data_IF_900298827418
#
_entry.id   IF_900298827418
#
_cell.length_a   1.000
_cell.length_b   1.000
_cell.length_c   1.000
_cell.angle_alpha   90.00
_cell.angle_beta   90.00
_cell.angle_gamma   90.00
#
_symmetry.space_group_name_H-M   'P 1'
#
loop_
_entity.id
_entity.type
_entity.pdbx_description
1 polymer ?
#
# COMPACT_ATOMS: atom_id res chain seq x y z
N UNK A 1 1.15 -8.15 8.70
CA UNK A 1 1.97 -8.59 8.10
C UNK A 1 1.15 -8.74 6.52
N UNK A 2 1.72 -8.25 5.31
CA UNK A 2 0.98 -7.97 3.75
C UNK A 2 0.06 -9.21 3.50
N UNK A 3 -0.87 -9.84 3.19
CA UNK A 3 -1.15 -11.12 2.31
C UNK A 3 -0.93 -10.83 0.79
N UNK A 4 0.31 -11.01 0.29
CA UNK A 4 0.74 -11.58 -0.45
C UNK A 4 0.34 -12.59 -2.03
N UNK A 5 0.04 -13.28 -0.69
CA UNK A 5 -1.15 -15.01 -1.71
C UNK A 5 -2.21 -14.31 -1.72
N UNK A 6 -2.76 -14.10 -1.02
CA UNK A 6 -4.71 -13.42 -0.78
C UNK A 6 -4.64 -12.30 -2.28
N UNK A 7 -3.44 -11.16 -1.61
CA UNK A 7 -3.94 -10.33 -3.18
C UNK A 7 -3.26 -11.30 -4.36
N UNK A 8 -2.24 -11.90 -4.60
CA UNK A 8 -2.34 -12.60 -5.76
C UNK A 8 -3.29 -13.29 -6.35
N UNK A 9 -4.36 -14.26 -5.47
CA UNK A 9 -5.74 -15.13 -6.01
C UNK A 9 -6.73 -13.91 -6.22
N UNK A 10 -7.14 -12.78 -5.75
CA UNK A 10 -7.65 -11.73 -5.65
C UNK A 10 -7.48 -11.18 -7.08
N UNK A 11 -6.13 -10.65 -7.84
CA UNK A 11 -5.54 -10.45 -9.00
C UNK A 11 -6.37 -11.42 -9.71
N UNK A 12 -5.92 -12.51 -10.03
CA UNK A 12 -6.54 -13.73 -10.39
C UNK A 12 -7.79 -13.93 -11.15
N UNK A 13 -8.85 -13.29 -9.75
CA UNK A 13 -10.48 -13.78 -10.03
C UNK A 13 -10.87 -12.69 -10.37
N UNK A 14 -10.23 -10.69 -10.44
CA UNK A 14 -10.88 -10.03 -11.21
C UNK A 14 -10.04 -10.18 -12.64
N UNK A 15 -9.39 -10.77 -13.21
CA UNK A 15 -9.14 -11.17 -14.25
C UNK A 15 -9.64 -12.20 -15.10
N UNK A 16 -10.22 -13.02 -14.43
CA UNK A 16 -10.92 -14.04 -14.35
C UNK A 16 -12.42 -13.79 -15.00
N UNK A 17 -12.98 -13.11 -14.09
CA UNK A 17 -13.92 -12.11 -14.33
C UNK A 17 -14.34 -10.94 -15.05
N UNK A 18 -13.34 -10.38 -15.30
CA UNK A 18 -12.88 -9.14 -16.70
C UNK A 18 -13.30 -9.59 -18.00
N UNK A 19 -12.83 -11.10 -18.11
CA UNK A 19 -12.59 -11.93 -19.25
C UNK A 19 -13.86 -12.46 -19.96
N UNK A 20 -14.46 -13.00 -18.28
CA UNK A 20 -15.86 -13.59 -18.69
C UNK A 20 -17.15 -12.26 -19.37
N UNK A 21 -16.89 -11.50 -18.38
CA UNK A 21 -17.92 -10.14 -19.02
C UNK A 21 -17.40 -9.77 -20.70
N UNK A 22 -16.59 -11.11 -21.27
CA UNK A 22 -16.19 -9.97 -22.65
C UNK A 22 -15.59 -8.31 -22.88
N UNK A 23 -15.24 -8.02 -21.90
CA UNK A 23 -14.47 -6.84 -21.75
C UNK A 23 -13.31 -6.99 -22.33
N UNK A 24 -12.52 -5.87 -23.27
CA UNK A 24 -11.78 -5.71 -24.01
C UNK A 24 -10.38 -5.69 -22.91
N UNK A 25 -9.14 -5.77 -23.47
CA UNK A 25 -7.88 -5.64 -22.75
C UNK A 25 -8.21 -6.81 -21.08
N UNK A 26 -7.23 -5.99 -20.31
CA UNK A 26 -6.79 -6.27 -19.22
C UNK A 26 -7.20 -5.61 -17.87
N UNK A 27 -7.89 -5.53 -17.18
CA UNK A 27 -8.58 -5.03 -16.18
C UNK A 27 -6.97 -4.17 -15.85
N UNK A 28 -7.23 -2.90 -15.27
CA UNK A 28 -5.88 -2.08 -14.74
C UNK A 28 -5.83 -2.17 -13.02
N UNK A 29 -4.91 -3.31 -11.92
CA UNK A 29 -5.07 -3.72 -10.83
C UNK A 29 -4.09 -2.23 -10.07
N UNK A 30 -4.43 -1.77 -9.22
CA UNK A 30 -4.08 -0.86 -8.48
C UNK A 30 -3.93 -1.30 -7.16
N UNK A 31 -3.19 -0.89 -6.35
CA UNK A 31 -2.36 -1.41 -4.86
C UNK A 31 -2.46 0.43 -4.10
N UNK A 32 -2.81 0.40 -2.98
CA UNK A 32 -2.21 1.56 -2.06
C UNK A 32 -2.13 0.62 -0.96
N UNK A 33 -0.86 2.04 -0.54
CA UNK A 33 -0.12 1.75 0.82
C UNK A 33 0.14 2.83 1.08
N UNK A 34 0.08 3.19 2.93
CA UNK A 34 0.32 4.06 4.01
C UNK A 34 1.80 3.73 4.25
N UNK A 35 2.71 4.99 4.46
CA UNK A 35 4.20 5.44 4.74
C UNK A 35 4.40 6.36 5.59
N UNK A 36 5.08 6.16 6.57
CA UNK A 36 6.21 7.11 7.29
C UNK A 36 7.15 6.68 7.77
N UNK A 37 8.14 7.59 7.09
CA UNK A 37 9.84 6.88 7.31
C UNK A 37 10.62 8.08 8.43
N UNK A 38 10.86 7.15 9.27
CA UNK A 38 12.15 8.24 9.99
C UNK A 38 12.58 7.70 11.62
N UNK A 39 12.66 8.52 12.16
CA UNK A 39 12.67 8.13 13.56
C UNK A 39 11.13 7.74 14.43
N UNK A 40 11.14 7.32 15.32
CA UNK A 40 9.96 7.09 15.79
C UNK A 40 8.90 8.03 16.12
N UNK A 41 9.27 9.06 16.31
CA UNK A 41 8.05 10.38 16.45
C UNK A 41 7.52 10.50 14.92
N UNK A 42 8.43 10.50 14.19
CA UNK A 42 6.93 10.04 12.88
C UNK A 42 6.61 9.20 12.22
N UNK A 43 7.03 7.71 12.64
CA UNK A 43 6.21 6.69 12.78
C UNK A 43 5.01 6.75 13.80
N UNK A 44 5.26 7.07 14.88
CA UNK A 44 4.22 7.37 15.91
C UNK A 44 3.24 8.45 15.68
N UNK A 45 3.49 9.10 14.51
CA UNK A 45 2.66 10.03 13.83
C UNK A 45 1.80 9.77 12.76
N UNK A 46 2.80 8.83 12.13
CA UNK A 46 1.83 8.17 10.80
C UNK A 46 0.69 7.49 11.75
N UNK A 47 1.24 6.82 12.53
CA UNK A 47 0.37 5.67 13.25
C UNK A 47 -1.10 6.39 13.66
N UNK A 48 -1.04 7.44 14.97
CA UNK A 48 -1.88 8.58 15.20
C UNK A 48 -2.71 8.85 14.29
N UNK A 49 -2.13 9.00 12.78
CA UNK A 49 -2.99 9.80 11.87
C UNK A 49 -3.37 9.18 11.18
N UNK A 50 -3.49 7.74 11.19
CA UNK A 50 -4.22 6.34 10.55
C UNK A 50 -5.36 5.75 11.77
N UNK A 51 -5.19 5.88 12.69
CA UNK A 51 -5.85 5.37 13.98
C UNK A 51 -7.04 6.29 14.18
N UNK A 52 -6.60 7.73 13.91
CA UNK A 52 -7.52 9.17 13.43
C UNK A 52 -8.39 9.02 13.07
N UNK A 53 -8.21 8.59 11.10
CA UNK A 53 -8.92 7.99 10.19
C UNK A 53 -9.90 7.15 9.84
N UNK A 54 -9.02 6.21 10.68
CA UNK A 54 -10.23 5.16 10.71
C UNK A 54 -10.83 4.69 11.75
N UNK A 55 -10.99 5.95 12.57
CA UNK A 55 -11.51 5.70 14.38
C UNK A 55 -12.66 5.21 14.09
N UNK A 56 -13.89 5.39 13.32
CA UNK A 56 -14.94 4.87 13.10
C UNK A 56 -15.15 3.08 12.62
N UNK A 57 -13.89 2.57 12.90
CA UNK A 57 -13.80 1.38 11.98
C UNK A 57 -12.58 0.50 13.01
N UNK A 58 -12.55 0.49 14.20
CA UNK A 58 -10.97 -0.08 15.21
C UNK A 58 -10.89 -0.72 14.65
N UNK A 59 -11.31 -2.11 14.43
CA UNK A 59 -10.89 -3.54 13.98
C UNK A 59 -9.92 -2.49 12.51
N UNK A 60 -10.67 -2.16 11.82
CA UNK A 60 -9.67 -1.77 10.40
C UNK A 60 -8.69 -0.78 10.76
N UNK A 61 -9.03 -0.15 11.75
CA UNK A 61 -7.87 0.87 12.12
C UNK A 61 -6.22 0.34 12.46
N UNK A 62 -6.66 -0.87 13.49
CA UNK A 62 -5.27 -1.72 13.90
C UNK A 62 -4.56 -2.32 12.82
N UNK A 63 -5.89 -2.90 11.67
CA UNK A 63 -4.80 -3.30 10.23
C UNK A 63 -3.88 -2.59 9.57
N UNK A 64 -4.69 -1.72 9.08
CA UNK A 64 -4.06 -0.13 8.73
C UNK A 64 -3.35 0.06 8.95
N UNK A 65 -2.44 0.50 10.33
CA UNK A 65 -2.20 1.31 11.08
C UNK A 65 -0.60 -0.35 11.29
N UNK A 66 -0.79 -1.48 11.56
CA UNK A 66 0.08 -2.21 11.23
C UNK A 66 0.64 -3.01 9.71
N UNK A 67 -0.32 -1.96 8.74
CA UNK A 67 0.55 -2.80 7.69
C UNK A 67 0.98 -1.32 7.14
N UNK A 68 1.02 -0.10 7.63
CA UNK A 68 1.88 0.79 7.12
C UNK A 68 3.30 0.88 7.27
N UNK A 69 3.76 1.25 6.19
CA UNK A 69 5.05 1.19 5.93
C UNK A 69 5.97 1.95 6.01
N UNK A 70 7.25 1.39 7.46
CA UNK A 70 7.95 2.60 8.72
C UNK A 70 9.83 2.58 8.01
N UNK A 71 9.82 1.39 6.88
CA UNK A 71 11.25 1.70 6.23
C UNK A 71 11.35 1.86 5.09
N UNK A 72 11.94 2.92 4.33
CA UNK A 72 12.08 3.17 2.81
C UNK A 72 12.43 1.83 2.16
N UNK A 73 13.62 0.93 2.62
CA UNK A 73 13.53 -0.21 2.05
C UNK A 73 12.00 -1.12 2.09
N UNK A 74 11.57 -1.38 2.69
CA UNK A 74 10.14 -1.84 2.76
C UNK A 74 9.29 -1.53 1.25
N UNK A 75 9.25 -0.21 1.28
CA UNK A 75 8.48 0.29 0.14
C UNK A 75 9.30 -0.41 -1.28
N UNK A 76 10.66 -0.24 -1.35
CA UNK A 76 10.79 -0.77 -2.92
C UNK A 76 10.64 -2.15 -2.67
N UNK A 77 10.79 -2.88 -1.50
CA UNK A 77 10.48 -4.56 -1.87
C UNK A 77 8.86 -4.85 -2.10
N UNK A 78 8.03 -3.91 -1.60
CA UNK A 78 6.90 -3.65 -1.87
C UNK A 78 6.70 -3.37 -3.47
N UNK A 79 6.84 -2.38 -4.15
CA UNK A 79 7.29 -2.18 -5.58
C UNK A 79 7.07 -3.40 -6.20
N UNK A 80 8.42 -4.21 -5.74
CA UNK A 80 8.80 -5.59 -6.32
C UNK A 80 7.92 -6.79 -6.70
N UNK A 81 7.63 -6.58 -5.00
CA UNK A 81 6.29 -7.88 -5.32
C UNK A 81 4.55 -7.52 -5.45
N UNK A 82 4.47 -6.25 -5.58
CA UNK A 82 3.08 -5.84 -6.73
C UNK A 82 3.26 -6.03 -7.65
N UNK A 83 4.68 -5.93 -8.40
CA UNK A 83 4.96 -5.96 -9.87
C UNK A 83 4.99 -7.87 -9.77
N UNK A 84 5.71 -8.01 -9.30
CA UNK A 84 5.34 -9.37 -9.58
C UNK A 84 4.08 -10.33 -9.31
N UNK A 85 3.30 -10.31 -8.95
CA UNK A 85 2.04 -9.91 -8.95
C UNK A 85 1.30 -9.77 -10.02
N UNK A 86 1.53 -8.54 -10.88
CA UNK A 86 0.89 -8.26 -11.81
C UNK A 86 0.09 -7.13 -11.90
N UNK A 87 0.48 -6.10 -10.46
CA UNK A 87 -0.54 -4.66 -10.72
C UNK A 87 0.05 -3.94 -11.41
N UNK A 88 -0.74 -3.02 -11.88
CA UNK A 88 0.18 -2.45 -12.76
C UNK A 88 0.51 -0.72 -12.02
N UNK A 89 0.14 -0.82 -10.71
CA UNK A 89 0.23 0.39 -10.34
C UNK A 89 0.07 0.47 -8.72
N UNK A 90 1.18 1.19 -7.84
CA UNK A 90 1.15 1.25 -6.58
C UNK A 90 0.91 2.61 -6.11
N UNK A 91 0.12 2.60 -5.44
CA UNK A 91 -0.17 3.96 -4.97
C UNK A 91 0.52 4.09 -3.11
N UNK A 92 1.46 4.97 -3.13
CA UNK A 92 1.97 5.56 -1.49
C UNK A 92 1.17 6.48 -1.39
N UNK A 93 0.69 6.50 -0.31
CA UNK A 93 -0.36 7.33 0.55
C UNK A 93 0.81 7.88 1.89
N UNK A 94 0.97 9.37 2.00
CA UNK A 94 1.68 9.18 2.76
C UNK A 94 0.80 10.00 4.29
N UNK A 95 1.23 9.15 5.32
CA UNK A 95 0.67 8.86 6.70
C UNK A 95 0.94 10.25 7.70
N UNK A 96 2.02 11.38 7.17
CA UNK A 96 2.08 12.39 7.89
C UNK A 96 2.01 13.53 6.88
N UNK A 97 1.57 15.03 7.65
CA UNK A 97 2.03 15.92 6.47
C UNK A 97 3.31 16.57 5.85
N UNK A 98 4.06 15.81 6.46
CA UNK A 98 6.12 16.00 6.55
C UNK A 98 6.29 16.07 4.87
N UNK A 99 7.30 17.20 4.43
CA UNK A 99 7.07 16.86 2.58
C UNK A 99 8.59 16.22 2.71
N UNK A 100 9.40 16.07 3.87
CA UNK A 100 10.72 15.06 3.64
C UNK A 100 10.23 13.58 3.77
N UNK A 101 9.03 13.54 3.20
CA UNK A 101 8.75 11.97 3.37
C UNK A 101 8.60 11.50 2.01
N UNK A 102 8.02 12.29 0.83
CA UNK A 102 8.21 12.61 -0.45
C UNK A 102 9.62 12.19 -1.25
N UNK A 103 10.52 12.80 -0.44
CA UNK A 103 11.99 13.04 -1.07
C UNK A 103 12.74 11.82 -0.69
N UNK A 104 12.51 11.16 1.07
CA UNK A 104 12.59 9.59 1.21
C UNK A 104 12.29 8.07 0.54
N UNK A 105 10.86 8.77 0.23
CA UNK A 105 10.33 8.08 -1.18
C UNK A 105 10.93 7.28 -2.22
N UNK A 106 11.15 8.50 -2.76
CA UNK A 106 11.19 8.93 -4.33
C UNK A 106 12.97 8.32 -4.20
N UNK A 107 13.93 8.71 -3.41
CA UNK A 107 15.60 8.13 -3.02
C UNK A 107 15.51 6.57 -3.15
N UNK A 108 14.08 6.06 -2.36
CA UNK A 108 14.31 4.91 -2.79
C UNK A 108 13.07 3.53 -3.72
N UNK A 109 12.70 4.63 -4.71
CA UNK A 109 12.04 3.13 -5.25
C UNK A 109 11.94 4.24 -6.89
N UNK A 110 12.56 5.65 -7.13
CA UNK A 110 12.95 5.97 -8.55
C UNK A 110 14.49 5.98 -8.50
#
# INVERSE_FOLDING_TARGET
MRDYPGLSDFAERVRAVWREASRDGTPVLQACVNFAFGDADAIQAGHAHLRSYYGDTPQFADVVVADMLTAPADAADTVRAFGDLGFDRLLFHPSTARLDQLERLADTVL
#
